data_IF_767754160269
#
_entry.id   IF_767754160269
#
_cell.length_a   1.000
_cell.length_b   1.000
_cell.length_c   1.000
_cell.angle_alpha   90.00
_cell.angle_beta   90.00
_cell.angle_gamma   90.00
#
_symmetry.space_group_name_H-M   'P 1'
#
loop_
_entity.id
_entity.type
_entity.pdbx_description
1 polymer ?
#
# COMPACT_ATOMS: atom_id res chain seq x y z
N UNK A 1 0.41 -14.27 -13.29
CA UNK A 1 -1.07 -14.24 -13.32
C UNK A 1 -1.86 -13.42 -14.62
N UNK A 2 -3.33 -13.85 -14.78
CA UNK A 2 -4.04 -13.95 -15.82
C UNK A 2 -5.05 -12.50 -15.66
N UNK A 3 -5.72 -12.01 -16.26
CA UNK A 3 -6.71 -11.04 -16.32
C UNK A 3 -7.89 -12.06 -15.14
N UNK A 4 -8.34 -13.60 -15.96
CA UNK A 4 -9.30 -14.37 -15.35
C UNK A 4 -8.70 -14.88 -13.92
N UNK A 5 -7.42 -15.00 -13.87
CA UNK A 5 -7.09 -15.07 -11.91
C UNK A 5 -7.43 -13.93 -11.34
N UNK A 6 -7.34 -12.57 -11.62
CA UNK A 6 -7.41 -11.73 -11.34
C UNK A 6 -8.85 -11.12 -10.48
N UNK A 7 -9.95 -11.77 -11.62
CA UNK A 7 -11.41 -11.67 -11.26
C UNK A 7 -11.79 -12.95 -10.88
N UNK A 8 -11.15 -13.82 -10.52
CA UNK A 8 -11.37 -14.77 -9.46
C UNK A 8 -11.33 -14.63 -8.08
N UNK A 9 -10.11 -14.12 -8.16
CA UNK A 9 -9.50 -13.43 -6.69
C UNK A 9 -10.80 -12.27 -6.49
N UNK A 10 -10.99 -11.41 -7.24
CA UNK A 10 -11.89 -10.30 -6.70
C UNK A 10 -13.34 -10.75 -6.56
N UNK A 11 -13.82 -11.80 -6.90
CA UNK A 11 -14.78 -12.39 -6.23
C UNK A 11 -14.43 -13.28 -5.53
N UNK A 12 -13.53 -13.83 -4.80
CA UNK A 12 -13.32 -14.00 -3.65
C UNK A 12 -13.52 -13.62 -2.18
N UNK A 13 -12.48 -12.19 -2.48
CA UNK A 13 -12.39 -11.27 -1.64
C UNK A 13 -13.58 -10.47 -1.54
N UNK A 14 -15.29 -10.87 -1.58
CA UNK A 14 -16.65 -10.16 -1.62
C UNK A 14 -16.72 -9.80 -0.17
N UNK A 15 -15.91 -10.57 1.02
CA UNK A 15 -17.24 -9.99 2.25
C UNK A 15 -15.56 -10.58 3.35
N UNK A 16 -15.96 -9.92 4.69
CA UNK A 16 -15.02 -9.82 5.46
C UNK A 16 -14.79 -11.50 6.09
N UNK A 17 -13.42 -11.74 6.32
CA UNK A 17 -12.89 -13.03 6.73
C UNK A 17 -12.88 -13.66 5.05
N UNK A 18 -12.94 -13.52 4.06
CA UNK A 18 -12.07 -13.95 3.15
C UNK A 18 -11.16 -13.80 2.83
N UNK A 19 -10.24 -14.99 2.41
CA UNK A 19 -9.03 -15.19 2.31
C UNK A 19 -8.66 -15.60 0.76
N UNK A 20 -7.61 -15.32 0.03
CA UNK A 20 -7.16 -15.78 -1.13
C UNK A 20 -5.47 -16.25 -0.99
N UNK A 21 -4.79 -17.39 -1.51
CA UNK A 21 -3.89 -17.60 -1.35
C UNK A 21 -2.91 -17.21 -2.86
N UNK A 22 -2.21 -16.91 -3.07
CA UNK A 22 -1.21 -16.18 -3.84
C UNK A 22 0.20 -16.94 -4.14
N UNK A 23 0.61 -17.29 -4.89
CA UNK A 23 2.28 -17.83 -5.44
C UNK A 23 2.63 -16.82 -5.89
N UNK A 24 3.39 -15.33 -5.95
CA UNK A 24 3.97 -14.53 -6.81
C UNK A 24 5.51 -14.13 -6.34
N UNK A 25 6.25 -14.59 -7.72
CA UNK A 25 7.63 -14.47 -7.72
C UNK A 25 8.00 -15.90 -6.90
N UNK A 26 7.76 -15.92 -6.33
CA UNK A 26 8.40 -17.02 -5.37
C UNK A 26 7.77 -16.90 -3.83
N UNK A 27 7.06 -16.09 -3.63
CA UNK A 27 6.53 -15.66 -2.25
C UNK A 27 5.53 -15.94 -2.34
N UNK A 28 4.60 -16.89 -1.05
CA UNK A 28 3.89 -17.04 -0.81
C UNK A 28 3.04 -16.04 -0.13
N UNK A 29 2.00 -15.14 -0.84
CA UNK A 29 1.29 -14.37 -0.44
C UNK A 29 0.09 -14.55 -0.10
N UNK A 30 -0.96 -13.76 0.70
CA UNK A 30 -2.25 -14.33 1.47
C UNK A 30 -2.77 -12.85 1.33
N UNK A 31 -4.02 -13.18 0.61
CA UNK A 31 -4.89 -11.74 0.89
C UNK A 31 -6.00 -11.74 1.73
N UNK A 32 -6.54 -10.88 2.70
CA UNK A 32 -7.29 -11.73 3.92
C UNK A 32 -8.06 -10.32 3.88
N UNK A 33 -9.85 -10.37 3.74
CA UNK A 33 -10.38 -9.33 3.97
C UNK A 33 -10.80 -8.90 5.77
N UNK A 34 -10.42 -7.85 6.31
CA UNK A 34 -10.51 -7.89 7.53
C UNK A 34 -11.37 -6.03 7.58
N UNK A 35 -11.55 -5.89 8.65
CA UNK A 35 -12.73 -4.42 9.11
C UNK A 35 -11.96 -3.86 9.99
N UNK A 36 -11.56 -2.60 9.52
CA UNK A 36 -10.52 -1.74 10.34
C UNK A 36 -11.63 -0.41 10.37
N UNK A 37 -11.70 0.04 11.45
CA UNK A 37 -12.50 1.67 11.80
C UNK A 37 -13.63 1.29 10.92
N UNK A 38 -14.43 0.37 11.08
CA UNK A 38 -15.64 0.17 10.19
C UNK A 38 -15.75 0.45 8.50
N UNK A 39 -14.29 -0.04 8.42
CA UNK A 39 -14.26 0.53 6.40
C UNK A 39 -13.25 -1.47 6.59
N UNK A 40 -13.57 -1.85 5.42
CA UNK A 40 -13.16 -3.16 4.94
C UNK A 40 -11.97 -2.88 4.16
N UNK A 41 -10.79 -3.34 4.33
CA UNK A 41 -9.60 -3.67 3.48
C UNK A 41 -8.95 -5.02 3.50
N UNK A 42 -8.17 -4.93 2.50
CA UNK A 42 -7.43 -6.02 2.16
C UNK A 42 -6.32 -6.14 2.89
N UNK A 43 -5.53 -6.75 3.82
CA UNK A 43 -4.04 -7.08 4.41
C UNK A 43 -3.86 -8.26 3.45
N UNK A 44 -2.45 -8.16 3.34
CA UNK A 44 -1.68 -8.98 2.65
C UNK A 44 -0.13 -9.18 3.63
N UNK A 45 -0.45 -11.11 3.79
CA UNK A 45 0.35 -11.71 4.43
C UNK A 45 1.76 -12.35 3.37
N UNK A 46 3.12 -12.12 3.79
CA UNK A 46 4.27 -12.88 3.13
C UNK A 46 4.82 -13.86 3.69
N UNK A 47 4.46 -15.14 3.49
CA UNK A 47 4.78 -16.32 3.92
C UNK A 47 4.04 -16.57 5.14
N UNK A 48 2.78 -16.22 4.85
CA UNK A 48 1.76 -16.09 6.67
C UNK A 48 2.16 -14.59 7.47
N UNK A 49 3.11 -14.15 7.40
CA UNK A 49 3.80 -12.82 8.15
C UNK A 49 3.37 -11.50 7.77
N UNK A 50 3.05 -10.42 8.27
CA UNK A 50 3.40 -9.19 8.78
C UNK A 50 4.04 -8.84 9.53
N UNK A 51 5.20 -8.51 9.30
CA UNK A 51 7.15 -8.44 9.88
C UNK A 51 6.90 -6.77 9.63
N UNK A 52 7.01 -6.31 11.32
CA UNK A 52 7.16 -4.74 11.32
C UNK A 52 8.60 -4.61 10.90
N UNK A 53 9.70 -4.97 10.85
CA UNK A 53 10.46 -5.12 9.87
C UNK A 53 10.77 -4.51 8.73
N UNK A 54 9.66 -5.13 7.83
CA UNK A 54 8.93 -4.89 6.53
C UNK A 54 8.42 -3.30 6.07
N UNK A 55 7.85 -3.12 7.35
CA UNK A 55 7.02 -1.59 7.58
C UNK A 55 7.96 -0.66 7.72
N UNK A 56 9.42 -1.01 8.57
CA UNK A 56 10.36 0.46 8.86
C UNK A 56 11.60 0.81 7.70
N UNK A 57 11.76 -0.89 7.25
CA UNK A 57 13.14 -1.22 7.00
C UNK A 57 12.69 -1.46 4.95
N UNK A 58 13.85 -0.81 4.02
CA UNK A 58 13.17 -0.53 2.95
C UNK A 58 13.43 -1.86 2.60
N UNK A 59 12.97 -3.04 1.69
CA UNK A 59 13.29 -4.02 1.18
C UNK A 59 12.35 -4.35 0.30
N UNK A 60 12.74 -5.74 -0.54
CA UNK A 60 11.70 -5.92 -1.99
C UNK A 60 10.47 -6.37 -1.38
N UNK A 61 9.95 -7.09 -0.39
CA UNK A 61 9.11 -7.31 0.40
C UNK A 61 7.86 -5.96 0.39
N UNK A 62 8.04 -5.60 0.61
CA UNK A 62 7.87 -4.03 1.35
C UNK A 62 7.32 -3.49 -0.05
N UNK A 63 8.37 -3.28 -1.37
CA UNK A 63 8.14 -2.51 -2.56
C UNK A 63 7.16 -3.38 -3.40
N UNK A 64 6.74 -4.69 -3.39
CA UNK A 64 6.25 -5.56 -3.99
C UNK A 64 4.94 -5.72 -3.37
N UNK A 65 4.60 -5.43 -2.50
CA UNK A 65 3.37 -5.82 -1.80
C UNK A 65 2.46 -4.93 -0.71
N UNK A 66 3.32 -4.06 -0.34
CA UNK A 66 2.65 -3.00 0.41
C UNK A 66 2.45 -2.10 -0.05
N UNK A 67 1.77 -0.78 0.53
CA UNK A 67 0.98 0.15 -0.72
C UNK A 67 1.74 1.54 0.44
N UNK A 68 2.33 2.78 -0.65
CA UNK A 68 2.85 3.18 -0.04
C UNK A 68 2.14 4.80 -0.23
N UNK A 69 2.31 5.48 1.08
CA UNK A 69 1.46 6.90 1.50
C UNK A 69 2.37 7.95 1.27
N UNK A 70 2.15 8.74 0.74
CA UNK A 70 3.21 9.72 1.14
C UNK A 70 2.64 10.76 2.08
N UNK A 71 2.87 11.14 3.03
CA UNK A 71 2.60 12.21 4.17
C UNK A 71 3.48 13.34 4.39
N UNK A 72 2.97 14.68 4.86
CA UNK A 72 3.72 15.39 5.01
C UNK A 72 3.36 16.39 6.80
N UNK A 73 4.13 16.83 7.02
CA UNK A 73 4.44 17.35 8.42
C UNK A 73 4.10 18.46 8.52
N UNK A 74 3.70 19.02 7.18
CA UNK A 74 2.77 20.39 7.62
C UNK A 74 2.11 20.58 7.92
N UNK A 75 1.35 21.55 8.87
CA UNK A 75 -0.14 21.35 9.35
C UNK A 75 -0.86 22.41 8.40
N UNK A 76 -1.95 22.34 8.31
CA UNK A 76 -2.93 23.47 7.86
C UNK A 76 -2.45 24.89 7.39
N UNK A 77 -2.28 25.71 8.92
CA UNK A 77 -1.57 26.84 8.89
C UNK A 77 -0.18 27.23 8.00
N UNK A 78 1.09 25.61 8.39
CA UNK A 78 1.66 25.82 7.80
C UNK A 78 1.89 25.47 6.53
N UNK A 79 0.81 24.83 5.36
CA UNK A 79 0.93 24.61 4.17
C UNK A 79 0.15 26.38 3.54
N UNK A 80 -0.58 26.78 4.21
CA UNK A 80 -1.19 28.83 3.99
C UNK A 80 -0.04 29.55 4.30
N UNK A 81 0.72 29.29 4.95
CA UNK A 81 2.20 30.33 4.92
C UNK A 81 3.26 29.81 4.01
N UNK A 82 3.41 28.90 3.45
CA UNK A 82 4.45 28.39 2.59
C UNK A 82 3.79 28.89 0.97
N UNK A 83 2.26 28.87 1.35
CA UNK A 83 1.62 29.30 -0.16
C UNK A 83 2.00 30.53 -0.80
N UNK A 84 2.25 31.47 0.44
CA UNK A 84 2.84 32.74 0.25
C UNK A 84 4.24 32.87 -0.22
N UNK A 85 4.89 31.98 0.30
CA UNK A 85 6.69 31.94 -0.48
C UNK A 85 6.59 31.35 -2.14
N UNK A 86 8.41 31.97 -2.41
CA UNK A 86 8.33 31.51 -3.31
C UNK A 86 8.46 30.10 -3.84
N UNK A 87 8.15 30.17 -5.23
CA UNK A 87 8.14 28.24 -5.60
C UNK A 87 9.22 27.67 -5.21
N UNK A 88 10.67 28.16 -5.42
CA UNK A 88 12.09 27.64 -5.08
C UNK A 88 11.84 27.25 -3.51
N UNK A 89 11.27 28.13 -2.73
CA UNK A 89 11.23 27.66 -1.03
C UNK A 89 10.16 26.58 -0.72
N UNK A 90 9.07 26.90 -1.50
CA UNK A 90 7.65 26.23 -1.36
C UNK A 90 8.35 24.37 -1.87
N UNK A 91 9.07 24.19 -2.59
CA UNK A 91 9.76 22.94 -3.29
C UNK A 91 11.17 22.44 -2.30
N UNK A 92 11.79 23.34 -1.83
CA UNK A 92 12.48 22.94 -0.52
C UNK A 92 11.71 22.28 0.63
N UNK A 93 10.84 23.20 0.79
CA UNK A 93 10.63 23.22 2.64
C UNK A 93 9.61 21.52 2.14
N UNK A 94 9.00 21.46 1.14
CA UNK A 94 8.01 20.26 0.76
C UNK A 94 8.85 18.69 0.53
N UNK A 95 9.95 18.81 0.56
CA UNK A 95 11.18 17.88 0.27
C UNK A 95 11.60 17.82 1.48
N UNK A 96 11.70 18.63 2.52
CA UNK A 96 12.07 18.20 3.62
C UNK A 96 11.05 17.70 4.63
N UNK A 97 10.07 17.98 4.39
CA UNK A 97 8.47 17.85 5.48
C UNK A 97 7.99 16.74 4.63
N UNK A 98 8.22 16.32 3.45
CA UNK A 98 7.62 15.11 2.74
C UNK A 98 8.06 13.09 3.59
N UNK A 99 7.08 12.63 3.56
CA UNK A 99 7.88 11.26 4.16
C UNK A 99 6.80 10.57 3.87
N UNK A 100 7.53 8.89 3.36
CA UNK A 100 6.96 7.49 2.98
C UNK A 100 6.26 7.08 4.00
N UNK A 101 5.58 6.33 3.99
CA UNK A 101 5.15 5.21 4.98
C UNK A 101 4.23 3.70 3.88
N UNK A 102 4.43 2.98 4.85
CA UNK A 102 4.21 1.48 4.07
C UNK A 102 3.05 0.78 4.83
N UNK A 103 1.98 0.16 4.12
CA UNK A 103 0.97 -0.49 4.96
C UNK A 103 1.04 -2.03 4.42
N UNK A 104 0.52 -2.83 5.04
CA UNK A 104 0.18 -3.93 4.60
C UNK A 104 -1.37 -3.96 4.34
N UNK A 105 -2.16 -3.50 4.29
CA UNK A 105 -3.71 -2.69 4.15
C UNK A 105 -3.73 -1.89 2.89
N UNK A 106 -4.47 -2.69 1.77
CA UNK A 106 -5.08 -2.17 0.87
C UNK A 106 -6.41 -1.65 1.28
N UNK A 107 -7.37 -0.31 0.84
CA UNK A 107 -8.09 0.05 0.64
C UNK A 107 -9.20 -0.07 -0.08
N UNK A 108 -8.38 -0.16 -1.56
CA UNK A 108 -9.00 -0.86 -3.28
C UNK A 108 -8.53 -2.24 -3.70
N UNK A 109 -9.20 -3.04 -3.72
CA UNK A 109 -8.57 -3.98 -4.57
C UNK A 109 -8.37 -3.86 -6.05
N UNK A 110 -8.36 -3.01 -6.66
CA UNK A 110 -8.18 -2.20 -8.23
C UNK A 110 -6.74 -1.78 -8.05
N UNK A 111 -6.23 -0.40 -6.70
CA UNK A 111 -5.36 -0.18 -6.30
C UNK A 111 -4.11 -1.26 -6.15
N UNK A 112 -4.74 -2.75 -5.08
CA UNK A 112 -3.71 -3.27 -5.19
C UNK A 112 -2.98 -4.43 -6.12
N UNK A 113 -4.13 -4.73 -7.12
CA UNK A 113 -4.07 -5.43 -8.49
C UNK A 113 -2.86 -4.19 -9.55
N UNK A 114 -3.27 -3.17 -9.43
CA UNK A 114 -2.35 -2.49 -10.39
C UNK A 114 -0.78 -2.79 -9.72
N UNK A 115 -0.72 -2.61 -8.11
CA UNK A 115 0.40 -2.40 -7.74
C UNK A 115 1.10 -3.72 -7.90
N UNK A 116 0.60 -4.68 -7.77
CA UNK A 116 1.07 -5.97 -7.85
C UNK A 116 1.62 -6.22 -9.28
N UNK A 117 0.78 -6.06 -10.35
CA UNK A 117 1.18 -5.91 -11.55
C UNK A 117 2.50 -5.74 -11.92
N UNK A 118 2.44 -3.97 -11.75
CA UNK A 118 3.60 -3.09 -11.86
C UNK A 118 4.63 -3.44 -11.42
N UNK A 119 4.62 -4.23 -9.85
CA UNK A 119 5.84 -4.48 -9.02
C UNK A 119 6.55 -5.62 -8.92
N UNK A 120 5.55 -6.74 -10.00
CA UNK A 120 5.85 -8.19 -9.91
C UNK A 120 5.48 -8.92 -11.27
N UNK A 121 6.64 -9.79 -11.49
CA UNK A 121 6.21 -10.50 -13.56
C UNK A 121 5.16 -11.77 -13.42
N UNK A 122 5.41 -12.18 -12.32
CA UNK A 122 3.77 -13.24 -12.11
C UNK A 122 2.95 -12.90 -11.50
#
# INVERSE_FOLDING_TARGET
MTKEDWESIERKLCYPGAGVRLKVDGYAVTLHVMTIKMKMVIAVYVDGYIKGEWLTEDCDIRRRFYQRSKHSLLTAAGKKKLAKERKSVQKAVKEQTTYYSFTPHWASFRSLKCHFIKNNES
#
